data_IF_695641716347
#
_entry.id   IF_695641716347
#
_cell.length_a   1.000
_cell.length_b   1.000
_cell.length_c   1.000
_cell.angle_alpha   90.00
_cell.angle_beta   90.00
_cell.angle_gamma   90.00
#
_symmetry.space_group_name_H-M   'P 1'
#
loop_
_entity.id
_entity.type
_entity.pdbx_description
1 polymer ?
#
# COMPACT_ATOMS: atom_id res chain seq x y z
N UNK A 1 12.83 4.48 -15.82
CA UNK A 1 12.90 3.93 -15.01
C UNK A 1 12.99 2.30 -15.09
N UNK A 2 13.68 1.42 -14.27
CA UNK A 2 13.63 -0.21 -14.93
C UNK A 2 12.56 -0.43 -14.91
N UNK A 3 11.49 -0.31 -14.18
CA UNK A 3 9.87 -1.07 -13.75
C UNK A 3 9.78 -1.40 -12.56
N UNK A 4 10.46 -2.60 -11.92
CA UNK A 4 10.30 -3.54 -10.91
C UNK A 4 11.65 -3.34 -10.01
N UNK A 5 12.69 -2.94 -10.65
CA UNK A 5 13.60 -2.40 -9.86
C UNK A 5 13.26 -1.80 -8.49
N UNK A 6 12.33 -0.99 -7.93
CA UNK A 6 11.58 -0.25 -6.86
C UNK A 6 11.31 -1.37 -5.60
N UNK A 7 10.95 -2.85 -5.94
CA UNK A 7 10.17 -3.96 -5.42
C UNK A 7 10.92 -4.87 -5.21
N UNK A 8 11.75 -4.92 -5.86
CA UNK A 8 12.32 -6.50 -6.51
C UNK A 8 14.11 -6.08 -6.40
N UNK A 9 15.05 -6.79 -5.51
CA UNK A 9 16.24 -6.85 -5.80
C UNK A 9 16.82 -7.79 -7.00
N UNK A 10 15.96 -8.57 -7.36
CA UNK A 10 16.09 -9.68 -7.88
C UNK A 10 16.70 -9.20 -9.02
N UNK A 11 16.75 -8.16 -9.70
CA UNK A 11 17.39 -7.84 -11.30
C UNK A 11 18.47 -7.08 -10.80
N UNK A 12 19.27 -7.26 -9.34
CA UNK A 12 20.39 -6.52 -9.18
C UNK A 12 21.39 -7.80 -9.41
N UNK A 13 22.40 -7.82 -10.12
CA UNK A 13 23.75 -8.83 -9.79
C UNK A 13 24.99 -8.32 -9.19
N UNK A 14 25.30 -8.74 -8.25
CA UNK A 14 26.03 -8.32 -7.37
C UNK A 14 27.56 -9.25 -7.65
N UNK A 15 28.87 -8.90 -7.41
CA UNK A 15 30.10 -9.69 -7.24
C UNK A 15 30.09 -10.06 -5.96
N UNK A 16 31.30 -10.86 -6.31
CA UNK A 16 31.65 -11.44 -4.75
C UNK A 16 32.41 -10.69 -3.77
N UNK A 17 32.22 -8.99 -4.13
CA UNK A 17 32.61 -8.28 -2.72
C UNK A 17 31.63 -7.83 -2.94
N UNK A 18 30.44 -7.73 -3.22
CA UNK A 18 29.12 -7.15 -2.83
C UNK A 18 28.92 -5.58 -3.85
N UNK A 19 29.84 -5.79 -4.74
CA UNK A 19 29.60 -4.36 -5.87
C UNK A 19 28.50 -5.02 -6.41
N UNK A 20 27.57 -4.16 -6.93
CA UNK A 20 26.60 -3.78 -7.74
C UNK A 20 27.03 -3.73 -9.28
N UNK A 21 27.34 -4.85 -10.01
CA UNK A 21 27.77 -4.78 -11.41
C UNK A 21 26.93 -5.21 -12.52
N UNK A 22 25.74 -5.11 -11.91
CA UNK A 22 24.65 -4.84 -13.44
C UNK A 22 22.96 -5.40 -12.58
N UNK A 23 22.22 -4.46 -14.15
CA UNK A 23 20.67 -4.54 -14.19
C UNK A 23 20.36 -4.92 -14.92
N UNK A 24 19.24 -6.70 -14.60
CA UNK A 24 18.98 -7.36 -15.94
C UNK A 24 17.88 -6.92 -15.97
N UNK A 25 16.67 -7.45 -16.72
CA UNK A 25 15.33 -7.79 -16.80
C UNK A 25 14.73 -6.58 -17.22
N UNK A 26 14.94 -5.58 -18.66
CA UNK A 26 14.54 -4.40 -18.39
C UNK A 26 13.31 -4.29 -19.73
N UNK A 27 12.18 -5.39 -19.44
CA UNK A 27 10.93 -5.23 -20.53
C UNK A 27 10.02 -4.73 -19.91
N UNK A 28 10.08 -4.31 -18.60
CA UNK A 28 9.11 -3.32 -17.63
C UNK A 28 9.35 -1.65 -17.55
N UNK A 29 10.38 -1.69 -18.36
CA UNK A 29 11.24 0.14 -17.87
C UNK A 29 10.48 0.96 -18.95
N UNK A 30 9.92 1.80 -18.62
CA UNK A 30 9.00 2.72 -18.78
C UNK A 30 9.38 4.43 -18.40
N UNK A 31 9.39 5.79 -19.09
CA UNK A 31 9.55 6.86 -18.87
C UNK A 31 8.40 7.08 -17.96
N UNK A 32 9.07 8.01 -16.86
CA UNK A 32 8.21 8.37 -15.57
C UNK A 32 8.36 9.90 -15.37
N UNK A 33 7.44 10.68 -15.16
CA UNK A 33 8.35 12.15 -14.24
C UNK A 33 8.61 11.66 -13.63
N UNK A 34 9.52 12.88 -13.16
CA UNK A 34 11.08 12.96 -12.29
C UNK A 34 11.11 12.86 -11.04
N UNK A 35 9.45 12.95 -10.57
CA UNK A 35 8.64 13.09 -9.09
C UNK A 35 8.26 11.27 -8.96
N UNK A 36 8.37 10.35 -9.80
CA UNK A 36 8.33 9.25 -9.92
C UNK A 36 9.71 8.40 -9.19
N UNK A 37 10.89 9.53 -9.59
CA UNK A 37 11.94 8.58 -9.20
C UNK A 37 12.26 8.41 -7.89
N UNK A 38 12.16 7.60 -7.18
CA UNK A 38 11.83 7.63 -5.63
C UNK A 38 13.39 6.45 -5.25
N UNK A 39 14.02 6.24 -3.85
CA UNK A 39 14.36 5.79 -3.69
C UNK A 39 14.47 4.53 -4.02
N UNK A 40 14.77 3.31 -3.70
CA UNK A 40 14.51 1.55 -3.70
C UNK A 40 13.81 1.33 -2.56
N UNK A 41 12.55 0.42 -2.37
CA UNK A 41 12.10 0.71 -1.20
C UNK A 41 12.61 -0.56 -0.40
N UNK A 42 13.53 -0.99 -0.35
CA UNK A 42 14.19 -2.00 -0.07
C UNK A 42 15.54 -1.64 0.79
N UNK A 43 15.77 -0.46 0.32
CA UNK A 43 16.61 0.41 1.36
C UNK A 43 16.56 -0.25 2.92
N UNK A 44 15.89 0.14 3.35
CA UNK A 44 15.28 -0.92 4.80
C UNK A 44 15.61 -2.23 5.30
N UNK A 45 15.82 -3.09 3.95
CA UNK A 45 16.21 -4.31 4.38
C UNK A 45 14.63 -5.19 4.38
N UNK A 46 13.74 -4.92 3.67
CA UNK A 46 12.49 -5.64 3.43
C UNK A 46 11.35 -4.94 2.01
N UNK A 47 10.18 -5.19 2.07
CA UNK A 47 9.70 -5.15 1.16
C UNK A 47 8.73 -3.39 1.30
N UNK A 48 7.81 -2.85 0.41
CA UNK A 48 7.06 -2.08 0.77
C UNK A 48 6.49 -2.06 2.01
N UNK A 49 6.07 -2.62 3.07
CA UNK A 49 5.34 -2.69 4.09
C UNK A 49 6.32 -2.34 5.18
N UNK A 50 7.86 -2.19 4.78
CA UNK A 50 8.71 -1.55 6.17
C UNK A 50 9.11 -0.30 5.47
N UNK A 51 8.57 0.19 4.25
CA UNK A 51 8.64 1.84 4.09
C UNK A 51 7.04 2.34 4.96
N UNK A 52 6.43 1.82 5.40
CA UNK A 52 5.21 2.26 5.71
C UNK A 52 5.49 2.45 7.54
N UNK A 53 5.72 1.42 7.83
CA UNK A 53 5.89 0.53 9.62
C UNK A 53 7.11 1.24 9.92
N UNK A 54 8.15 1.50 9.24
CA UNK A 54 9.65 1.90 9.26
C UNK A 54 9.74 2.79 8.56
N UNK A 55 9.17 4.23 8.35
CA UNK A 55 9.07 5.62 7.62
C UNK A 55 10.51 6.16 8.22
N UNK A 56 11.05 6.05 9.85
CA UNK A 56 11.86 6.83 10.17
C UNK A 56 13.37 6.44 9.83
N UNK A 57 13.39 5.00 10.19
CA UNK A 57 14.27 3.89 9.45
C UNK A 57 14.56 4.09 7.89
N UNK A 58 13.46 4.19 6.97
CA UNK A 58 13.71 4.49 6.07
C UNK A 58 14.06 5.75 4.91
N UNK A 59 13.66 7.03 6.16
CA UNK A 59 13.70 8.23 5.52
C UNK A 59 15.73 8.22 6.02
N UNK A 60 15.80 7.70 7.17
CA UNK A 60 16.87 7.51 7.41
C UNK A 60 18.75 6.62 6.33
N UNK A 61 17.85 5.63 6.45
CA UNK A 61 19.13 4.69 4.82
C UNK A 61 18.78 5.66 3.70
N UNK A 62 17.65 6.33 3.28
CA UNK A 62 17.32 7.25 2.06
C UNK A 62 18.81 8.24 2.09
N UNK A 63 18.84 9.07 3.12
CA UNK A 63 20.00 10.08 3.68
C UNK A 63 20.87 9.47 3.17
N UNK A 64 21.62 8.34 3.93
CA UNK A 64 22.94 7.82 3.82
C UNK A 64 23.04 7.39 2.38
N UNK A 65 22.08 6.83 1.66
CA UNK A 65 21.88 6.62 0.16
C UNK A 65 22.34 7.78 -0.50
N UNK A 66 20.90 8.93 -0.37
CA UNK A 66 21.60 10.13 -1.10
C UNK A 66 22.95 10.74 -0.81
N UNK A 67 23.55 10.72 0.44
CA UNK A 67 24.87 10.85 0.57
C UNK A 67 25.78 10.48 -0.32
N UNK A 68 25.72 8.86 -0.20
CA UNK A 68 26.59 8.10 -1.71
C UNK A 68 26.38 8.77 -2.95
N UNK A 69 24.86 8.77 -2.93
CA UNK A 69 25.12 9.69 -4.82
C UNK A 69 25.90 10.86 -4.75
N UNK A 70 25.57 11.65 -3.95
CA UNK A 70 26.24 12.86 -3.90
C UNK A 70 27.71 12.50 -3.72
N UNK A 71 28.12 11.81 -3.05
CA UNK A 71 29.92 11.67 -3.34
C UNK A 71 30.32 11.27 -4.41
N UNK A 72 29.40 10.39 -5.03
CA UNK A 72 29.53 9.60 -6.76
C UNK A 72 29.39 10.86 -8.16
N UNK A 73 28.35 11.97 -7.60
CA UNK A 73 28.17 13.04 -8.29
C UNK A 73 28.86 14.08 -8.43
N UNK A 74 29.49 14.19 -7.43
CA UNK A 74 30.96 14.83 -7.26
C UNK A 74 32.34 14.24 -7.43
N UNK A 75 32.21 13.33 -7.72
CA UNK A 75 33.44 12.71 -8.15
C UNK A 75 33.71 12.03 -9.49
N UNK A 76 32.29 11.97 -10.14
CA UNK A 76 32.18 12.26 -11.56
C UNK A 76 32.36 13.66 -12.22
N UNK A 77 32.35 14.53 -11.00
CA UNK A 77 32.17 16.04 -12.07
C UNK A 77 30.81 16.24 -12.39
N UNK A 78 30.14 15.38 -11.83
CA UNK A 78 28.50 16.00 -12.88
C UNK A 78 27.48 16.68 -12.22
N UNK A 79 27.11 17.44 -12.43
CA UNK A 79 25.88 18.60 -12.04
C UNK A 79 24.93 17.29 -11.34
N UNK A 80 24.57 17.60 -9.53
CA UNK A 80 23.49 16.75 -8.74
C UNK A 80 22.13 17.20 -9.55
N UNK A 81 21.28 15.49 -9.80
CA UNK A 81 20.00 15.33 -10.13
C UNK A 81 19.50 14.50 -9.09
N UNK A 82 19.81 13.35 -9.12
CA UNK A 82 19.26 12.86 -8.00
C UNK A 82 19.52 12.69 -6.78
N UNK A 83 20.57 13.54 -6.54
CA UNK A 83 20.99 13.62 -5.09
C UNK A 83 19.87 15.15 -4.58
N UNK A 84 19.98 15.90 -5.75
CA UNK A 84 19.41 17.22 -5.45
C UNK A 84 17.23 16.41 -5.27
N UNK A 85 16.99 15.95 -6.18
CA UNK A 85 15.48 14.79 -6.30
C UNK A 85 15.00 14.63 -5.09
N UNK A 86 16.60 13.33 -4.49
CA UNK A 86 15.70 12.57 -3.28
C UNK A 86 16.30 13.47 -1.90
N UNK A 87 17.35 14.79 -1.60
CA UNK A 87 17.28 14.99 -0.75
C UNK A 87 16.05 15.62 0.03
N UNK A 88 15.09 16.27 -0.60
CA UNK A 88 13.66 16.28 0.19
C UNK A 88 13.14 14.57 0.69
N UNK A 89 13.34 13.96 0.26
CA UNK A 89 13.07 12.23 0.58
C UNK A 89 13.08 11.95 2.18
N UNK A 90 14.27 12.92 2.28
CA UNK A 90 15.42 12.24 3.62
C UNK A 90 14.07 12.85 5.02
N UNK A 91 13.14 13.70 4.54
CA UNK A 91 12.15 14.19 5.79
C UNK A 91 10.66 13.66 5.74
N UNK A 92 10.19 13.69 4.09
CA UNK A 92 9.13 12.89 4.07
C UNK A 92 9.28 11.72 3.13
N UNK A 93 8.04 10.93 3.21
CA UNK A 93 8.26 9.44 2.61
C UNK A 93 7.41 9.75 1.49
N UNK A 94 7.31 10.51 0.28
CA UNK A 94 6.79 10.28 -0.81
C UNK A 94 6.77 9.13 -2.14
N UNK A 95 8.27 8.20 -1.34
CA UNK A 95 8.07 7.16 -1.81
C UNK A 95 6.62 6.24 -1.64
N UNK A 96 6.23 6.06 -0.46
CA UNK A 96 5.05 5.48 -0.29
C UNK A 96 3.49 5.67 -1.05
N UNK A 97 3.57 6.78 -1.80
CA UNK A 97 2.72 7.55 -2.15
C UNK A 97 2.91 6.76 -4.02
N UNK A 98 4.12 6.93 -4.44
CA UNK A 98 4.47 6.46 -5.46
C UNK A 98 4.28 4.86 -5.96
N UNK A 99 4.64 4.13 -5.01
CA UNK A 99 4.72 3.03 -4.51
C UNK A 99 3.09 2.56 -5.14
N UNK A 100 1.95 2.53 -4.28
CA UNK A 100 1.10 2.67 -4.34
C UNK A 100 0.04 3.29 -5.70
N UNK A 101 0.86 3.93 -6.44
CA UNK A 101 0.49 4.30 -8.01
C UNK A 101 1.39 3.68 -9.06
N UNK A 102 1.99 2.94 -8.79
CA UNK A 102 2.99 1.70 -9.14
C UNK A 102 2.43 0.54 -9.26
N UNK A 103 2.01 0.10 -7.38
CA UNK A 103 1.08 -1.19 -7.64
C UNK A 103 -0.04 -0.72 -6.45
N UNK A 104 -1.52 -0.48 -7.03
CA UNK A 104 -2.40 -0.80 -6.57
C UNK A 104 -2.82 -1.44 -5.32
N UNK A 105 -2.46 -2.47 -5.37
CA UNK A 105 -2.49 -3.23 -3.98
C UNK A 105 -2.67 -2.46 -2.98
N UNK A 106 -0.99 -1.76 -3.01
CA UNK A 106 -0.29 -0.78 -1.50
C UNK A 106 -1.74 0.17 -1.64
N UNK A 107 -2.44 0.39 -2.67
CA UNK A 107 -3.35 1.44 -2.14
C UNK A 107 -4.02 1.73 -1.19
N UNK A 108 -4.38 0.41 -0.14
CA UNK A 108 -5.16 0.35 0.89
C UNK A 108 -4.34 0.89 2.17
N UNK A 109 -3.28 0.24 1.76
CA UNK A 109 -1.98 0.80 3.48
C UNK A 109 -1.43 1.61 3.08
N UNK A 110 -1.36 2.55 2.17
CA UNK A 110 -0.70 3.50 1.51
C UNK A 110 -1.90 5.21 2.47
N UNK A 111 -2.68 4.70 1.83
CA UNK A 111 -3.70 5.25 2.58
C UNK A 111 -4.07 5.49 3.94
N UNK A 112 -4.37 4.13 4.51
CA UNK A 112 -4.41 4.50 6.17
C UNK A 112 -3.55 4.81 6.96
N UNK A 113 -1.90 4.52 6.42
CA UNK A 113 -0.55 4.36 7.36
C UNK A 113 -0.21 5.87 7.02
N UNK A 114 -0.19 6.67 5.93
CA UNK A 114 0.00 7.68 5.42
C UNK A 114 -0.77 8.61 5.00
N UNK A 115 -1.68 8.51 4.31
CA UNK A 115 -2.28 9.63 3.26
C UNK A 115 -3.18 10.38 4.69
N UNK A 116 -3.90 9.09 5.18
CA UNK A 116 -5.16 9.50 6.15
C UNK A 116 -4.72 10.72 7.20
N UNK A 117 -3.21 10.69 7.62
CA UNK A 117 -2.73 11.10 8.88
C UNK A 117 -2.42 12.69 7.91
N UNK A 118 -2.02 12.89 7.20
CA UNK A 118 -1.79 13.54 5.94
C UNK A 118 -2.58 15.26 5.80
N UNK A 119 -3.65 14.36 5.58
CA UNK A 119 -5.00 14.94 5.03
C UNK A 119 -6.44 14.81 6.18
N UNK A 120 -6.23 14.11 6.99
CA UNK A 120 -7.54 13.94 7.49
C UNK A 120 -7.85 13.96 9.02
N UNK A 121 -6.42 13.21 9.89
CA UNK A 121 -6.26 13.28 11.26
C UNK A 121 -4.69 13.44 11.66
N UNK A 122 -4.38 14.88 12.36
CA UNK A 122 -3.21 14.60 13.04
C UNK A 122 -2.69 12.91 13.68
N UNK A 123 -1.55 12.39 13.02
CA UNK A 123 -1.14 11.14 14.13
C UNK A 123 -0.96 11.59 15.58
N UNK A 124 -1.58 10.66 16.25
CA UNK A 124 -1.69 10.46 17.55
C UNK A 124 -0.85 9.13 17.83
N UNK A 125 -0.19 9.84 18.95
CA UNK A 125 0.61 8.80 20.56
C UNK A 125 -0.26 8.10 20.89
N UNK A 126 -1.90 8.35 20.71
CA UNK A 126 -2.73 7.74 21.69
C UNK A 126 -2.76 6.01 21.51
N UNK A 127 -2.39 5.30 22.24
CA UNK A 127 -2.27 4.02 22.24
C UNK A 127 -3.83 3.26 22.03
N UNK A 128 -4.95 4.16 22.72
CA UNK A 128 -6.28 4.00 22.44
C UNK A 128 -6.72 3.71 21.02
N UNK A 129 -6.58 2.65 20.03
CA UNK A 129 -7.01 2.27 18.98
C UNK A 129 -8.47 2.53 18.74
N UNK A 130 -9.51 2.31 20.05
CA UNK A 130 -10.97 2.32 20.19
C UNK A 130 -11.32 3.87 19.92
N UNK A 131 -10.80 4.66 20.73
CA UNK A 131 -10.98 5.55 21.05
C UNK A 131 -10.75 6.56 19.84
N UNK A 132 -9.57 6.66 19.04
CA UNK A 132 -8.93 6.73 17.74
C UNK A 132 -10.12 6.35 16.79
N UNK A 133 -10.85 5.21 16.56
CA UNK A 133 -11.45 4.52 15.80
C UNK A 133 -13.23 5.98 15.97
N UNK A 134 -13.78 5.53 17.08
CA UNK A 134 -14.69 6.23 17.18
C UNK A 134 -14.96 7.86 16.98
N UNK A 135 -13.36 8.12 17.25
CA UNK A 135 -13.41 9.91 16.85
C UNK A 135 -13.36 10.08 15.21
N UNK A 136 -12.76 9.16 14.61
CA UNK A 136 -12.00 9.64 13.43
C UNK A 136 -12.50 8.54 12.41
N UNK A 137 -12.84 7.44 12.49
CA UNK A 137 -13.01 6.32 11.48
C UNK A 137 -14.51 6.56 11.43
N UNK A 138 -15.60 5.82 12.49
CA UNK A 138 -16.68 5.15 12.81
C UNK A 138 -17.71 6.66 11.88
N UNK A 139 -16.98 7.92 12.65
CA UNK A 139 -18.71 9.11 11.71
C UNK A 139 -17.87 9.40 9.90
N UNK A 140 -16.73 9.08 9.99
CA UNK A 140 -16.94 9.10 8.21
C UNK A 140 -17.38 7.67 7.84
N UNK A 141 -17.08 6.74 8.56
CA UNK A 141 -17.74 5.57 7.28
C UNK A 141 -19.28 5.23 7.72
N UNK A 142 -19.76 6.12 8.77
CA UNK A 142 -21.07 5.86 9.32
C UNK A 142 -21.84 6.71 7.63
N UNK A 143 -21.21 8.28 7.46
CA UNK A 143 -21.53 8.98 6.36
C UNK A 143 -21.31 8.60 5.13
N UNK A 144 -20.70 7.81 4.85
CA UNK A 144 -20.37 7.08 3.29
C UNK A 144 -21.08 6.10 3.47
N UNK A 145 -22.13 5.33 4.40
CA UNK A 145 -22.76 4.31 4.42
C UNK A 145 -23.68 5.08 4.03
N UNK A 146 -24.16 5.81 4.79
CA UNK A 146 -25.59 6.90 5.10
C UNK A 146 -26.22 7.09 3.45
N UNK A 147 -25.09 7.71 2.24
CA UNK A 147 -24.66 8.68 1.15
C UNK A 147 -25.98 7.86 0.75
N UNK A 148 -27.14 8.69 -0.29
CA UNK A 148 -28.70 7.80 -1.32
C UNK A 148 -27.54 6.50 -2.04
N UNK A 149 -26.47 7.30 -2.87
CA UNK A 149 -26.10 6.42 -3.93
C UNK A 149 -24.92 4.81 -3.04
N UNK A 150 -24.31 5.04 -2.29
CA UNK A 150 -24.08 4.03 -1.53
C UNK A 150 -25.20 3.06 -1.12
N UNK A 151 -26.29 2.98 -0.31
CA UNK A 151 -27.34 2.61 -0.21
C UNK A 151 -27.70 1.99 -1.16
N UNK A 152 -28.28 2.78 -2.90
CA UNK A 152 -28.61 2.49 -3.93
C UNK A 152 -27.80 1.11 -4.48
N UNK A 153 -26.66 1.22 -4.39
CA UNK A 153 -25.39 0.18 -4.67
C UNK A 153 -25.30 -0.50 -3.99
N UNK A 154 -25.86 -0.88 -2.72
CA UNK A 154 -25.72 -2.22 -1.75
C UNK A 154 -27.11 -2.42 -1.81
N UNK A 155 -28.16 -1.85 -2.34
CA UNK A 155 -29.72 -2.81 -2.50
C UNK A 155 -29.57 -3.43 -3.81
N UNK A 156 -28.56 -2.83 -4.75
CA UNK A 156 -28.53 -3.29 -6.28
C UNK A 156 -27.79 -4.64 -6.26
N UNK A 157 -26.86 -4.30 -4.85
CA UNK A 157 -25.51 -6.06 -5.35
C UNK A 157 -26.15 -6.95 -4.19
N UNK A 158 -26.89 -7.05 -3.69
CA UNK A 158 -27.95 -7.64 -2.95
C UNK A 158 -28.59 -8.27 -3.93
N UNK A 159 -29.41 -7.93 -4.71
CA UNK A 159 -30.28 -8.36 -5.48
C UNK A 159 -29.84 -9.06 -6.83
N UNK A 160 -28.14 -8.80 -6.77
CA UNK A 160 -27.39 -9.35 -7.59
C UNK A 160 -27.26 -10.81 -7.20
N UNK A 161 -26.99 -10.60 -5.76
CA UNK A 161 -26.19 -11.67 -5.15
C UNK A 161 -27.64 -12.29 -5.20
N UNK A 162 -28.46 -12.26 -4.19
CA UNK A 162 -29.65 -12.86 -4.61
C UNK A 162 -30.22 -13.52 -5.70
N UNK A 163 -30.10 -13.27 -6.63
CA UNK A 163 -30.28 -13.51 -8.10
C UNK A 163 -29.29 -14.85 -8.34
N UNK A 164 -28.21 -14.59 -8.17
CA UNK A 164 -26.66 -15.50 -8.66
C UNK A 164 -27.08 -16.61 -7.82
N UNK A 165 -27.82 -16.58 -5.99
CA UNK A 165 -27.74 -18.05 -5.44
C UNK A 165 -29.41 -18.52 -6.21
N UNK A 166 -30.00 -17.82 -6.92
CA UNK A 166 -31.54 -18.86 -7.32
C UNK A 166 -30.95 -19.61 -8.28
N UNK A 167 -30.02 -18.64 -9.21
CA UNK A 167 -29.74 -19.36 -10.82
C UNK A 167 -27.89 -20.50 -10.02
N UNK A 168 -27.47 -20.80 -9.10
CA UNK A 168 -26.83 -21.48 -8.66
C UNK A 168 -27.43 -22.48 -8.21
N UNK A 169 -28.81 -22.78 -7.33
CA UNK A 169 -29.73 -23.45 -6.88
C UNK A 169 -30.17 -24.47 -7.68
N UNK A 170 -30.68 -23.70 -9.12
CA UNK A 170 -31.06 -24.17 -10.17
C UNK A 170 -29.83 -24.73 -10.97
N UNK A 171 -28.53 -24.31 -11.06
CA UNK A 171 -27.75 -24.97 -11.82
C UNK A 171 -26.99 -26.40 -11.39
N UNK A 172 -27.17 -26.24 -9.72
CA UNK A 172 -26.46 -27.69 -8.67
C UNK A 172 -27.65 -28.43 -8.55
N UNK A 173 -29.17 -27.86 -9.06
CA UNK A 173 -30.38 -28.95 -7.81
C UNK A 173 -30.17 -28.73 -6.99
N UNK A 174 -29.82 -27.85 -6.33
CA UNK A 174 -29.69 -27.66 -4.66
C UNK A 174 -31.19 -27.84 -4.11
N UNK A 175 -31.33 -28.18 -3.08
CA UNK A 175 -32.57 -28.27 -2.29
C UNK A 175 -32.97 -27.01 -1.64
N UNK A 176 -31.62 -26.07 -1.41
CA UNK A 176 -31.31 -24.96 -0.50
C UNK A 176 -30.74 -23.72 -1.36
N UNK A 177 -31.81 -21.98 -1.54
CA UNK A 177 -31.21 -21.17 -1.87
C UNK A 177 -30.28 -21.03 -0.60
N UNK A 178 -28.97 -19.95 -1.05
CA UNK A 178 -27.93 -19.61 -0.01
C UNK A 178 -28.53 -18.19 0.51
N UNK A 179 -28.08 -17.89 1.56
CA UNK A 179 -28.48 -16.34 2.30
C UNK A 179 -27.43 -15.47 2.63
N UNK A 180 -28.20 -14.16 2.13
CA UNK A 180 -26.90 -13.14 2.61
C UNK A 180 -27.25 -13.38 4.20
N UNK A 181 -25.51 -13.26 4.83
CA UNK A 181 -25.68 -13.38 6.17
C UNK A 181 -25.63 -12.07 6.87
N UNK A 182 -26.87 -12.09 7.99
CA UNK A 182 -26.96 -10.81 8.34
C UNK A 182 -26.11 -10.23 9.59
N UNK A 183 -25.08 -9.14 9.29
CA UNK A 183 -24.33 -8.45 10.04
C UNK A 183 -24.83 -8.85 11.65
N UNK A 184 -24.50 -9.56 12.48
CA UNK A 184 -24.40 -10.03 14.18
C UNK A 184 -25.88 -10.71 14.39
N UNK A 185 -25.79 -11.70 13.57
CA UNK A 185 -26.85 -13.14 14.17
C UNK A 185 -25.41 -13.82 15.18
N UNK A 186 -26.45 -14.12 16.03
CA UNK A 186 -25.78 -14.56 17.23
C UNK A 186 -24.79 -16.60 16.89
N UNK A 187 -23.60 -16.41 17.30
CA UNK A 187 -22.61 -17.37 17.23
C UNK A 187 -23.50 -18.41 18.84
N UNK A 188 -24.60 -18.44 18.40
CA UNK A 188 -24.89 -19.99 19.47
C UNK A 188 -25.14 -20.84 19.02
N UNK A 189 -23.97 -22.26 19.61
CA UNK A 189 -24.51 -23.62 19.07
C UNK A 189 -23.13 -23.98 18.52
N UNK A 190 -22.11 -24.08 18.41
CA UNK A 190 -20.94 -25.64 18.25
C UNK A 190 -20.29 -25.48 19.73
N UNK A 191 -20.87 -25.71 20.58
CA UNK A 191 -20.30 -26.37 21.92
C UNK A 191 -21.03 -27.84 22.42
N UNK A 192 -21.08 -28.68 21.30
CA UNK A 192 -21.84 -29.50 22.09
C UNK A 192 -21.67 -30.77 20.72
N UNK A 193 -20.79 -31.08 20.62
CA UNK A 193 -20.33 -32.41 20.21
C UNK A 193 -18.90 -33.20 20.06
N UNK A 194 -18.45 -34.13 21.07
CA UNK A 194 -17.04 -34.86 21.17
C UNK A 194 -16.08 -34.33 21.49
#
# INVERSE_FOLDING_TARGET
MHGDILMLMSNLLFDDDLNLVAVLDWEWSLVVPAQMLVPPVWLSGGGPEWVLIGTNIFCTEVGRFVGTIRDRERALQVPPRLSQVWARMERWCHTAVVMALFSPDLTYDVYWDLIFYLTEEEKSDDADFRKFYMKAIEPRLTAFMEAPERKAFLARKEEEQRQFFEDEKKYFNNPFTRQIAKEGGESRNLAAMH
#
